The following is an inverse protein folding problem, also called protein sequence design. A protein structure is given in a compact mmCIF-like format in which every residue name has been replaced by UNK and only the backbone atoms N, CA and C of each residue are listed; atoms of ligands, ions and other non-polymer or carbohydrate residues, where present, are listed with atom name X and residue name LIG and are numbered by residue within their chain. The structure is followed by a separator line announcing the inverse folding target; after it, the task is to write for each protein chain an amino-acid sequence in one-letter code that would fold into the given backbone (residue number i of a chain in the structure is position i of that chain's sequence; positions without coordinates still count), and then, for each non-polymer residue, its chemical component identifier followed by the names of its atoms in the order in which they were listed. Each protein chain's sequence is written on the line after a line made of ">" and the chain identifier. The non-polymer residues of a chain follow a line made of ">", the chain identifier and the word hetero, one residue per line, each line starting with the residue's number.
data_IF_334086556561
#
_entry.id   IF_334086556561
#
_cell.length_a   1.000
_cell.length_b   1.000
_cell.length_c   1.000
_cell.angle_alpha   90.00
_cell.angle_beta   90.00
_cell.angle_gamma   90.00
#
_symmetry.space_group_name_H-M   'P 1'
#
loop_
_entity.id
_entity.type
_entity.pdbx_description
1 polymer ?
#
# COMPACT_ATOMS: atom_id res chain seq x y z
N UNK A 1 -17.13 -16.74 29.57
CA UNK A 1 -17.32 -15.70 28.97
C UNK A 1 -17.96 -15.79 27.55
N UNK A 2 -17.59 -17.12 26.99
CA UNK A 2 -18.42 -16.89 25.46
C UNK A 2 -19.62 -17.49 25.46
N UNK A 3 -20.45 -18.39 26.54
CA UNK A 3 -21.01 -19.69 26.60
C UNK A 3 -22.41 -18.76 26.36
N UNK A 4 -22.46 -17.61 25.78
CA UNK A 4 -23.70 -16.90 25.96
C UNK A 4 -23.62 -16.36 24.49
N UNK A 5 -22.76 -16.61 23.62
CA UNK A 5 -22.72 -16.20 22.51
C UNK A 5 -23.27 -16.74 20.82
N UNK A 6 -23.86 -16.43 20.40
CA UNK A 6 -25.18 -16.87 19.05
C UNK A 6 -23.60 -17.06 18.00
N UNK A 7 -23.91 -18.37 17.66
CA UNK A 7 -23.01 -19.10 16.71
C UNK A 7 -23.68 -18.82 15.75
N UNK A 8 -23.28 -18.97 14.33
CA UNK A 8 -21.79 -18.46 14.06
C UNK A 8 -21.46 -16.80 14.01
N UNK A 9 -19.99 -16.81 14.61
CA UNK A 9 -19.93 -15.14 14.91
C UNK A 9 -18.46 -15.27 15.10
N UNK A 10 -17.95 -14.46 14.12
CA UNK A 10 -16.44 -13.57 14.62
C UNK A 10 -15.81 -13.00 15.77
N UNK A 11 -15.04 -12.97 16.33
CA UNK A 11 -14.50 -12.55 17.88
C UNK A 11 -13.55 -11.86 17.98
N UNK A 12 -13.27 -10.84 18.32
CA UNK A 12 -12.15 -9.96 17.67
C UNK A 12 -11.77 -9.50 19.92
N UNK A 13 -10.50 -9.97 19.93
CA UNK A 13 -10.31 -10.07 21.87
C UNK A 13 -9.49 -8.29 21.27
N UNK A 14 -10.24 -7.26 21.89
CA UNK A 14 -9.28 -6.37 22.35
C UNK A 14 -8.20 -6.50 23.00
N UNK A 15 -7.57 -7.47 24.11
CA UNK A 15 -6.54 -7.21 24.57
C UNK A 15 -5.33 -7.83 23.59
N UNK A 16 -5.58 -8.97 22.84
CA UNK A 16 -4.65 -9.44 21.68
C UNK A 16 -4.66 -8.53 20.92
N UNK A 17 -5.75 -7.87 20.37
CA UNK A 17 -5.53 -6.76 19.39
C UNK A 17 -4.31 -5.47 19.99
N UNK A 18 -4.71 -5.32 20.74
CA UNK A 18 -3.58 -3.90 21.54
C UNK A 18 -2.34 -4.77 21.91
N UNK A 19 -1.74 -5.52 22.41
CA UNK A 19 -0.58 -6.43 22.22
C UNK A 19 0.00 -6.27 20.77
N UNK A 20 -0.73 -6.83 19.75
CA UNK A 20 0.01 -6.40 18.28
C UNK A 20 0.19 -5.07 18.25
N UNK A 21 -0.89 -4.38 18.23
CA UNK A 21 -0.63 -3.02 17.98
C UNK A 21 0.53 -2.39 18.94
N UNK A 22 0.80 -2.58 19.88
CA UNK A 22 2.09 -2.24 20.72
C UNK A 22 3.81 -2.94 20.18
N UNK A 23 3.59 -4.19 19.53
CA UNK A 23 4.39 -4.82 18.78
C UNK A 23 4.99 -3.49 17.59
N UNK A 24 4.08 -3.49 16.67
CA UNK A 24 4.14 -2.65 15.96
C UNK A 24 4.37 -1.81 15.93
N UNK A 25 3.84 -0.71 17.09
CA UNK A 25 4.19 0.72 17.39
C UNK A 25 5.45 0.80 18.16
N UNK A 26 6.08 -0.43 18.62
CA UNK A 26 7.71 -0.92 18.84
C UNK A 26 8.55 -0.44 17.63
N UNK A 27 7.80 -1.26 16.63
CA UNK A 27 8.73 -1.15 15.47
C UNK A 27 8.76 0.10 14.93
N UNK A 28 7.85 1.22 14.81
CA UNK A 28 7.86 2.17 14.09
C UNK A 28 8.93 3.53 15.29
N UNK A 29 8.62 3.05 16.38
CA UNK A 29 9.82 3.61 17.63
C UNK A 29 11.52 3.42 17.05
N UNK A 30 11.54 2.01 16.74
CA UNK A 30 13.01 1.40 16.93
C UNK A 30 13.77 2.19 15.88
N UNK A 31 12.83 1.89 14.78
CA UNK A 31 13.36 1.87 12.88
C UNK A 31 13.15 3.32 12.54
N UNK A 32 12.01 3.70 12.95
CA UNK A 32 11.97 5.28 12.01
C UNK A 32 10.60 4.96 10.94
N UNK A 33 10.57 3.92 10.41
CA UNK A 33 9.56 3.04 9.66
C UNK A 33 7.77 3.85 9.94
N UNK A 34 6.90 4.19 9.18
CA UNK A 34 5.63 4.32 9.05
C UNK A 34 5.54 2.98 8.91
N UNK A 35 4.37 1.97 9.45
CA UNK A 35 3.25 1.10 9.61
C UNK A 35 1.82 1.19 9.39
N UNK A 36 1.63 0.83 8.16
CA UNK A 36 0.07 1.43 7.19
C UNK A 36 -0.77 -0.11 8.28
N UNK A 37 -1.61 0.12 7.93
CA UNK A 37 -3.10 -0.58 8.86
C UNK A 37 -3.44 -1.33 6.75
N UNK A 38 -3.34 -2.12 6.40
CA UNK A 38 -3.83 -2.85 5.13
C UNK A 38 -5.24 -3.25 5.28
N UNK A 39 -5.97 -2.19 4.95
CA UNK A 39 -7.29 -2.22 5.23
C UNK A 39 -8.19 -3.42 3.98
N UNK A 40 -7.74 -4.21 3.39
CA UNK A 40 -7.93 -5.15 2.08
C UNK A 40 -7.87 -6.79 3.54
N UNK A 41 -7.10 -5.92 4.27
CA UNK A 41 -6.49 -7.48 5.30
C UNK A 41 -7.76 -7.52 6.53
N UNK A 42 -7.91 -6.14 7.28
CA UNK A 42 -8.59 -5.91 7.97
C UNK A 42 -9.32 -5.02 8.12
N UNK A 43 -10.77 -4.49 7.76
CA UNK A 43 -11.59 -3.47 7.67
C UNK A 43 -12.54 -3.45 8.76
N UNK A 44 -12.31 -3.52 10.05
CA UNK A 44 -13.48 -3.30 11.31
C UNK A 44 -13.11 -2.37 11.41
N UNK A 45 -13.70 -1.03 11.34
CA UNK A 45 -13.25 0.36 11.60
C UNK A 45 -13.92 0.15 12.76
N UNK A 46 -14.61 -0.46 13.06
CA UNK A 46 -14.88 -0.30 14.89
C UNK A 46 -13.43 0.53 16.02
N UNK A 47 -12.96 -0.73 15.23
CA UNK A 47 -11.11 -0.49 15.87
C UNK A 47 -10.43 0.36 15.12
N UNK A 48 -11.21 1.34 14.32
CA UNK A 48 -9.75 2.64 13.78
C UNK A 48 -9.30 3.34 14.96
N UNK A 49 -10.06 4.14 15.49
CA UNK A 49 -9.97 4.61 16.80
C UNK A 49 -8.73 4.66 17.76
N UNK A 50 -8.61 2.78 17.98
CA UNK A 50 -7.69 2.59 18.60
C UNK A 50 -6.37 1.95 18.60
N UNK A 51 -6.72 1.64 16.82
CA UNK A 51 -5.26 1.18 15.68
C UNK A 51 -4.39 2.71 15.57
N UNK A 52 -5.15 3.63 15.38
CA UNK A 52 -4.58 5.13 14.65
C UNK A 52 -3.70 5.36 16.11
N UNK A 53 -4.36 4.98 17.43
CA UNK A 53 -2.89 5.40 18.57
C UNK A 53 -2.03 4.64 18.46
N UNK A 54 -1.44 3.67 17.45
CA UNK A 54 -0.60 2.96 17.61
C UNK A 54 0.17 2.71 16.39
N UNK A 55 -0.61 3.22 15.08
CA UNK A 55 0.11 3.25 13.85
C UNK A 55 0.11 4.39 12.84
N UNK A 56 0.82 4.75 12.13
CA UNK A 56 0.60 5.40 11.39
C UNK A 56 -0.18 6.19 10.21
N UNK A 57 -0.95 4.56 9.91
CA UNK A 57 -2.13 5.34 9.03
C UNK A 57 -2.55 3.86 8.34
N UNK A 58 -3.39 4.04 7.27
CA UNK A 58 -4.07 3.16 6.12
C UNK A 58 -3.28 2.92 4.67
N UNK A 59 -3.37 1.65 4.28
CA UNK A 59 -2.85 1.42 2.85
C UNK A 59 -4.42 0.66 2.82
N UNK A 60 -4.62 1.74 1.21
CA UNK A 60 -5.90 1.33 0.84
C UNK A 60 -5.68 0.78 -0.88
N UNK A 61 -6.63 0.10 -1.19
CA UNK A 61 -6.61 -0.52 -2.31
C UNK A 61 -7.95 -0.10 -3.45
N UNK A 62 -8.53 0.80 -2.88
CA UNK A 62 -8.80 2.07 -3.80
C UNK A 62 -9.83 2.99 -3.52
N UNK A 63 -10.50 3.88 -3.89
CA UNK A 63 -11.35 4.43 -3.28
C UNK A 63 -12.12 4.77 -2.22
N UNK A 64 -13.41 3.30 -2.26
CA UNK A 64 -13.58 2.78 -0.60
C UNK A 64 -13.20 2.40 0.21
N UNK A 65 -12.07 1.73 0.54
CA UNK A 65 -11.36 2.10 1.63
C UNK A 65 -10.09 3.16 1.54
N UNK A 66 -9.70 4.16 0.54
CA UNK A 66 -9.05 5.40 1.13
C UNK A 66 -10.80 6.04 1.63
N UNK A 67 -12.08 6.34 1.63
CA UNK A 67 -12.94 7.15 2.23
C UNK A 67 -12.71 6.65 3.55
N UNK A 68 -13.08 5.06 3.81
CA UNK A 68 -13.11 4.52 4.75
C UNK A 68 -11.85 4.63 6.02
N UNK A 69 -10.84 5.17 5.51
CA UNK A 69 -9.42 5.46 6.28
C UNK A 69 -9.75 6.88 6.47
N UNK A 70 -9.99 7.83 5.63
CA UNK A 70 -10.12 9.11 6.03
C UNK A 70 -10.94 9.62 6.71
N UNK A 71 -12.18 8.77 7.02
CA UNK A 71 -13.36 9.40 8.00
C UNK A 71 -13.18 8.48 9.06
N UNK A 72 -12.47 7.41 9.15
CA UNK A 72 -12.24 6.16 10.36
C UNK A 72 -11.32 6.08 11.41
N UNK A 73 -9.96 6.69 10.37
CA UNK A 73 -8.66 6.53 11.10
C UNK A 73 -7.96 7.72 11.71
N UNK A 74 -8.29 8.95 10.68
CA UNK A 74 -8.12 10.27 10.24
C UNK A 74 -6.44 10.38 10.48
N UNK A 75 -5.33 9.19 9.60
CA UNK A 75 -4.53 9.59 10.01
C UNK A 75 -3.80 9.45 8.43
N UNK A 76 -2.02 9.40 8.15
CA UNK A 76 -2.27 9.21 7.02
C UNK A 76 -2.74 7.93 5.84
N UNK A 77 -3.36 7.96 4.80
CA UNK A 77 -4.28 7.81 3.84
C UNK A 77 -3.36 7.24 2.22
N UNK A 78 -2.48 6.49 2.30
CA UNK A 78 -2.08 6.06 1.34
C UNK A 78 -3.00 4.90 0.24
N UNK A 79 -3.35 4.95 -0.66
CA UNK A 79 -3.59 4.47 -2.02
C UNK A 79 -3.06 3.72 -2.92
N UNK A 80 -2.85 2.72 -3.51
CA UNK A 80 -2.84 1.65 -4.78
C UNK A 80 -3.47 0.63 -5.33
N UNK A 81 -3.52 1.04 -6.27
CA UNK A 81 -5.02 0.29 -7.20
C UNK A 81 -4.26 -0.07 -8.45
N UNK A 82 -4.61 -1.09 -9.44
CA UNK A 82 -3.79 -1.11 -10.48
C UNK A 82 -4.35 0.03 -11.64
N UNK A 83 -5.44 0.36 -11.81
CA UNK A 83 -6.11 1.53 -12.01
C UNK A 83 -7.30 2.14 -11.41
N UNK A 84 -6.70 3.54 -11.93
CA UNK A 84 -7.61 4.47 -11.61
C UNK A 84 -8.65 5.12 -12.41
N UNK A 85 -10.33 5.31 -12.29
CA UNK A 85 -10.41 6.34 -13.25
C UNK A 85 -10.60 7.20 -12.75
N UNK A 86 -11.07 8.64 -13.63
CA UNK A 86 -10.38 10.27 -13.26
C UNK A 86 -11.59 10.52 -12.21
N UNK A 87 -13.04 9.98 -12.51
CA UNK A 87 -13.66 9.97 -11.12
C UNK A 87 -13.20 9.67 -9.82
N UNK A 88 -12.51 8.65 -9.69
CA UNK A 88 -11.36 8.42 -8.29
C UNK A 88 -10.88 9.07 -7.88
N UNK A 89 -9.96 9.33 -8.79
CA UNK A 89 -8.75 10.47 -8.63
C UNK A 89 -9.16 11.98 -8.55
N UNK A 90 -10.55 12.45 -9.08
CA UNK A 90 -11.13 13.84 -8.83
C UNK A 90 -11.45 13.80 -6.80
N UNK A 91 -11.58 12.44 -6.59
CA UNK A 91 -11.68 11.97 -4.69
C UNK A 91 -10.47 12.00 -4.56
N UNK A 92 -9.96 11.41 -4.44
CA UNK A 92 -8.90 10.45 -3.87
C UNK A 92 -7.35 11.85 -3.85
N UNK A 93 -7.38 12.36 -4.40
CA UNK A 93 -6.25 13.67 -4.06
C UNK A 93 -6.74 14.46 -3.28
N UNK A 94 -7.99 14.53 -2.77
CA UNK A 94 -8.55 15.50 -1.45
C UNK A 94 -8.56 14.41 -0.14
N UNK A 95 -8.32 13.25 -0.15
CA UNK A 95 -8.61 12.39 0.51
C UNK A 95 -6.98 11.36 1.15
N UNK A 96 -6.56 11.54 0.05
CA UNK A 96 -5.37 10.73 0.61
C UNK A 96 -4.28 11.70 0.56
N UNK A 97 -2.88 11.09 1.46
CA UNK A 97 -1.68 12.10 1.44
C UNK A 97 -0.83 11.17 0.36
N UNK A 98 -0.72 10.06 -0.13
CA UNK A 98 -0.07 9.48 -1.16
C UNK A 98 -0.67 8.40 -2.07
N UNK A 99 -0.56 8.63 -3.16
CA UNK A 99 -0.91 7.73 -4.21
C UNK A 99 -0.04 7.23 -5.06
N UNK A 100 0.22 5.85 -5.33
CA UNK A 100 0.84 4.88 -5.95
C UNK A 100 0.21 4.68 -7.49
N UNK A 101 0.75 4.76 -8.26
CA UNK A 101 0.76 4.31 -9.89
C UNK A 101 1.35 3.12 -10.03
N UNK A 102 0.19 2.40 -10.82
CA UNK A 102 0.98 1.10 -11.32
C UNK A 102 1.67 0.86 -12.68
N UNK A 103 1.44 2.10 -13.42
CA UNK A 103 1.85 2.28 -14.77
C UNK A 103 2.84 3.45 -14.99
N UNK A 104 3.71 3.84 -15.82
CA UNK A 104 4.12 4.94 -16.33
C UNK A 104 2.79 5.90 -17.18
N UNK A 105 1.68 5.23 -17.76
CA UNK A 105 0.91 5.97 -18.60
C UNK A 105 -0.18 6.43 -17.36
N UNK A 106 -0.42 6.14 -16.11
CA UNK A 106 -1.22 5.91 -15.29
C UNK A 106 -0.77 7.31 -14.54
N UNK A 107 0.69 7.32 -14.52
CA UNK A 107 1.63 8.30 -14.01
C UNK A 107 0.90 9.80 -14.83
N UNK A 108 1.33 9.40 -15.91
CA UNK A 108 1.42 10.47 -16.69
C UNK A 108 0.33 11.09 -17.11
N UNK A 109 -1.01 10.30 -16.68
CA UNK A 109 -1.92 10.91 -16.79
C UNK A 109 -2.73 11.49 -15.70
N UNK A 110 -2.15 11.62 -14.41
CA UNK A 110 -2.68 11.38 -13.05
C UNK A 110 -1.93 12.64 -12.26
N UNK A 111 -0.46 12.64 -12.89
CA UNK A 111 0.78 13.32 -11.95
C UNK A 111 0.17 14.92 -11.67
N UNK A 112 -0.63 15.08 -13.01
CA UNK A 112 -0.72 16.69 -12.69
C UNK A 112 -1.84 16.84 -11.30
N UNK A 113 -2.75 16.55 -10.99
CA UNK A 113 -3.68 16.07 -10.25
C UNK A 113 -3.02 16.18 -8.62
N UNK A 114 -2.53 15.73 -8.41
CA UNK A 114 -1.68 15.23 -7.56
C UNK A 114 -0.53 16.36 -6.98
N UNK A 115 -0.07 16.72 -7.80
CA UNK A 115 0.81 18.27 -7.93
C UNK A 115 0.26 19.69 -7.44
N UNK A 116 -0.93 19.74 -8.17
CA UNK A 116 -2.04 20.46 -7.99
C UNK A 116 -2.81 20.47 -6.52
N UNK A 117 -2.86 19.57 -6.11
CA UNK A 117 -3.75 18.92 -4.83
C UNK A 117 -2.39 18.74 -3.60
N UNK A 118 -0.72 19.15 -3.90
CA UNK A 118 -0.28 18.69 -2.99
C UNK A 118 0.01 17.85 -2.26
N UNK A 119 -0.83 16.46 -3.11
CA UNK A 119 0.04 15.52 -2.86
C UNK A 119 0.92 14.37 -3.31
N UNK A 120 1.47 13.33 -2.65
CA UNK A 120 2.88 12.83 -2.92
C UNK A 120 2.66 11.83 -3.76
N UNK A 121 3.12 11.70 -4.67
CA UNK A 121 2.70 10.68 -5.88
C UNK A 121 4.06 9.68 -5.76
N UNK A 122 3.72 8.19 -5.94
CA UNK A 122 5.15 7.40 -6.29
C UNK A 122 4.58 6.16 -7.36
N UNK A 123 5.72 5.35 -7.75
CA UNK A 123 5.54 4.22 -9.24
C UNK A 123 5.43 3.19 -8.28
N UNK A 124 4.62 1.97 -8.83
CA UNK A 124 5.40 0.92 -8.47
C UNK A 124 6.03 0.46 -9.66
N UNK A 125 7.05 -0.16 -8.94
CA UNK A 125 8.03 -1.21 -9.53
C UNK A 125 7.90 -2.53 -9.68
N UNK A 126 8.03 -3.44 -10.72
CA UNK A 126 8.24 -4.92 -10.81
C UNK A 126 9.77 -5.25 -10.88
N UNK A 127 10.68 -5.59 -9.65
CA UNK A 127 11.83 -6.02 -9.59
C UNK A 127 11.95 -7.50 -11.02
N UNK A 128 11.07 -7.70 -11.06
CA UNK A 128 11.01 -9.69 -11.74
C UNK A 128 11.74 -10.57 -11.16
N UNK A 129 11.77 -10.10 -9.49
CA UNK A 129 11.87 -11.20 -8.74
C UNK A 129 11.69 -11.38 -7.85
N UNK A 130 11.05 -12.92 -7.38
CA UNK A 130 10.83 -13.08 -6.42
C UNK A 130 11.57 -14.80 -5.62
N UNK A 131 10.90 -14.54 -4.39
CA UNK A 131 11.31 -15.81 -3.53
C UNK A 131 9.63 -16.46 -3.24
N UNK A 132 8.52 -16.40 -3.98
CA UNK A 132 7.72 -17.30 -3.96
C UNK A 132 7.81 -19.33 -3.90
N UNK A 133 8.86 -19.16 -5.07
CA UNK A 133 9.24 -20.75 -5.39
C UNK A 133 8.28 -21.27 -5.90
N UNK A 134 7.56 -22.89 -5.32
CA UNK A 134 7.00 -23.26 -6.46
C UNK A 134 5.46 -23.11 -6.45
N UNK A 135 5.21 -21.22 -5.61
CA UNK A 135 3.80 -20.89 -5.59
C UNK A 135 3.47 -19.88 -6.28
N UNK A 136 3.84 -20.35 -7.83
CA UNK A 136 3.27 -19.13 -8.79
C UNK A 136 2.46 -18.47 -9.18
N UNK A 137 0.95 -19.07 -8.50
CA UNK A 137 -0.14 -18.35 -8.26
C UNK A 137 -0.03 -17.24 -7.34
N UNK A 138 0.76 -16.90 -6.40
CA UNK A 138 0.72 -15.81 -5.22
C UNK A 138 1.65 -14.68 -5.65
N UNK A 139 2.62 -15.27 -6.54
CA UNK A 139 3.83 -14.39 -7.35
C UNK A 139 3.27 -13.25 -8.12
N UNK A 140 3.34 -12.17 -7.47
CA UNK A 140 3.32 -10.83 -7.40
C UNK A 140 4.19 -10.09 -8.88
N UNK A 141 5.46 -10.96 -9.11
CA UNK A 141 6.55 -10.22 -9.88
C UNK A 141 6.65 -11.70 -11.11
N UNK A 142 5.51 -12.63 -11.18
CA UNK A 142 5.60 -13.49 -12.49
C UNK A 142 5.45 -13.04 -13.52
N UNK A 143 6.19 -13.41 -14.42
CA UNK A 143 6.73 -13.27 -16.00
C UNK A 143 4.67 -13.05 -16.40
N UNK A 144 4.70 -11.78 -16.94
CA UNK A 144 2.93 -11.33 -17.70
C UNK A 144 2.38 -10.96 -16.32
N UNK A 145 3.16 -10.55 -15.26
CA UNK A 145 2.18 -9.96 -14.38
C UNK A 145 2.11 -8.69 -14.59
N UNK A 146 0.73 -7.69 -14.34
CA UNK A 146 0.47 -6.57 -14.32
C UNK A 146 0.68 -5.68 -13.36
N UNK A 147 1.18 -5.68 -12.78
CA UNK A 147 1.36 -4.85 -11.74
C UNK A 147 2.78 -4.42 -11.32
N UNK A 148 2.68 -3.53 -11.42
CA UNK A 148 4.64 -2.17 -11.43
C UNK A 148 4.97 -2.50 -13.14
N UNK A 149 5.50 -1.33 -12.95
CA UNK A 149 6.78 -1.18 -13.78
C UNK A 149 7.97 -2.17 -13.95
N UNK A 150 8.63 -2.68 -14.85
CA UNK A 150 9.21 -3.60 -15.12
C UNK A 150 10.54 -2.19 -15.12
N UNK A 151 12.37 -2.43 -15.08
CA UNK A 151 12.79 -1.75 -15.07
C UNK A 151 13.69 -1.88 -16.72
N UNK A 152 12.76 -2.90 -17.65
CA UNK A 152 12.70 -2.36 -19.31
C UNK A 152 12.02 -1.08 -19.54
N UNK A 153 10.75 -1.27 -18.84
CA UNK A 153 9.50 -0.63 -19.44
C UNK A 153 10.24 0.84 -18.93
N UNK A 154 10.24 1.19 -17.62
CA UNK A 154 10.82 2.36 -16.86
C UNK A 154 12.28 2.71 -17.59
N UNK A 155 13.28 2.39 -17.97
CA UNK A 155 14.50 2.59 -19.06
C UNK A 155 13.78 3.27 -19.90
N UNK A 156 12.68 2.40 -21.13
CA UNK A 156 12.11 3.02 -22.44
C UNK A 156 10.80 3.97 -22.11
N UNK A 157 10.55 3.89 -21.26
CA UNK A 157 9.59 5.70 -20.81
C UNK A 157 10.98 6.71 -20.42
N UNK A 158 11.73 5.90 -20.33
CA UNK A 158 12.87 7.80 -19.11
C UNK A 158 13.69 8.11 -21.06
N UNK A 159 14.16 7.06 -21.38
CA UNK A 159 14.43 7.88 -22.97
C UNK A 159 13.31 8.64 -23.86
N UNK A 160 12.51 7.94 -23.90
CA UNK A 160 11.45 8.79 -24.53
C UNK A 160 11.04 9.71 -24.07
N UNK A 161 10.91 10.05 -22.79
CA UNK A 161 10.76 10.80 -21.85
C UNK A 161 11.59 11.27 -20.53
N UNK A 162 12.50 12.11 -20.95
CA UNK A 162 13.57 12.12 -19.72
C UNK A 162 13.09 13.12 -18.00
N UNK A 163 12.19 13.49 -18.22
CA UNK A 163 11.38 14.08 -17.27
C UNK A 163 10.10 13.44 -16.57
N UNK A 164 9.66 12.02 -16.98
CA UNK A 164 8.31 11.75 -16.86
C UNK A 164 8.08 11.46 -15.22
N UNK A 165 9.40 10.93 -14.48
CA UNK A 165 9.11 11.47 -12.94
C UNK A 165 9.45 12.51 -12.33
N UNK A 166 9.35 13.50 -13.16
CA UNK A 166 9.25 14.43 -12.23
C UNK A 166 8.26 14.84 -10.93
N UNK A 167 8.69 15.34 -10.25
CA UNK A 167 7.79 15.48 -9.27
C UNK A 167 7.92 14.07 -8.31
N UNK A 168 7.82 13.15 -8.76
CA UNK A 168 7.21 11.72 -7.88
C UNK A 168 8.40 11.83 -6.96
N UNK A 169 7.78 11.31 -5.49
CA UNK A 169 8.59 11.46 -4.41
C UNK A 169 8.79 9.92 -3.73
N UNK A 170 8.26 9.01 -4.35
CA UNK A 170 8.88 7.65 -4.21
C UNK A 170 8.48 6.16 -5.02
N UNK A 171 9.19 5.35 -4.73
CA UNK A 171 8.91 3.72 -5.13
C UNK A 171 7.86 2.88 -4.16
N UNK A 172 7.13 2.08 -4.71
CA UNK A 172 6.80 0.91 -4.41
C UNK A 172 6.99 -0.02 -4.93
N UNK A 173 6.95 -1.12 -4.30
CA UNK A 173 7.10 -2.55 -4.26
C UNK A 173 5.96 -3.36 -3.66
N UNK A 174 5.82 -5.01 -4.17
CA UNK A 174 5.27 -5.66 -3.25
C UNK A 174 5.84 -7.01 -3.76
N UNK A 175 6.02 -7.67 -3.43
CA UNK A 175 7.11 -9.05 -3.99
C UNK A 175 6.71 -10.00 -3.34
N UNK A 176 6.27 -9.55 -1.98
CA UNK A 176 5.99 -11.17 -0.55
C UNK A 176 4.51 -10.87 -0.36
N UNK A 177 4.21 -12.59 -0.12
CA UNK A 177 2.73 -12.58 0.13
C UNK A 177 2.88 -14.14 1.11
N UNK A 178 2.75 -14.36 2.64
CA UNK A 178 3.13 -14.55 3.43
C UNK A 178 4.79 -15.17 3.85
N UNK A 179 5.61 -14.22 4.00
CA UNK A 179 6.69 -14.61 3.76
C UNK A 179 7.16 -13.80 4.95
N UNK A 180 8.92 -13.80 5.42
CA UNK A 180 9.21 -13.31 6.14
C UNK A 180 10.66 -12.35 5.66
N UNK A 181 11.20 -12.14 6.88
CA UNK A 181 12.38 -10.83 6.87
C UNK A 181 13.46 -10.92 5.90
N UNK A 182 13.81 -12.35 5.82
CA UNK A 182 14.51 -12.95 4.96
C UNK A 182 14.31 -12.97 3.46
N UNK A 183 12.98 -13.03 3.27
CA UNK A 183 12.69 -13.05 1.95
C UNK A 183 12.99 -11.47 1.51
N UNK A 184 12.39 -10.31 2.27
CA UNK A 184 12.58 -9.28 2.43
C UNK A 184 13.88 -8.36 1.80
N UNK A 185 15.10 -8.91 2.85
CA UNK A 185 16.54 -8.26 2.24
C UNK A 185 16.88 -9.35 1.10
N UNK A 186 16.32 -10.01 1.07
CA UNK A 186 16.62 -10.76 -0.71
C UNK A 186 16.29 -9.80 -1.83
N UNK A 187 14.69 -9.63 -1.87
CA UNK A 187 14.02 -8.71 -2.50
C UNK A 187 14.34 -7.32 -2.70
N UNK A 188 15.08 -6.72 -1.51
CA UNK A 188 15.88 -5.23 -1.59
C UNK A 188 16.70 -5.18 -2.45
N UNK A 189 17.68 -6.68 -2.27
CA UNK A 189 19.03 -6.38 -3.68
C UNK A 189 18.75 -6.26 -5.04
N UNK A 190 17.37 -6.65 -5.28
CA UNK A 190 16.58 -6.22 -6.93
C UNK A 190 15.85 -5.55 -6.90
N UNK A 191 15.57 -4.09 -6.30
CA UNK A 191 14.73 -3.17 -6.31
C UNK A 191 16.09 -1.91 -6.37
N UNK A 192 17.38 -1.85 -5.62
CA UNK A 192 17.91 -1.59 -5.74
C UNK A 192 18.91 -1.02 -6.55
#
# INVERSE_FOLDING_TARGET
>A
MLENIKTPCYIIDENKLKHNLEILKGVEQRTGCKILLAQKAFSCYHFYSMISDYISGTACSGLYEARLGYECMGKENHVFAPAFTDEDMDELVNICDHVVFNSVSQLKKHKARCIEAGVSFGLRVNPEFSTQGDHAIYDPCAPGSRLGVTLKNLKAALKEEPDVLSGMEGIHFHTLCEQNSDDLEATLKAVE
#
